data_IF_770507326450
#
_entry.id   IF_770507326450
#
_cell.length_a   1.000
_cell.length_b   1.000
_cell.length_c   1.000
_cell.angle_alpha   90.00
_cell.angle_beta   90.00
_cell.angle_gamma   90.00
#
_symmetry.space_group_name_H-M   'P 1'
#
loop_
_entity.id
_entity.type
_entity.pdbx_description
1 polymer ?
#
# COMPACT_ATOMS: atom_id res chain seq x y z
N UNK A 1 39.45 -30.39 37.68
CA UNK A 1 39.90 -28.76 37.38
C UNK A 1 40.28 -28.39 35.94
N UNK A 2 41.13 -29.02 35.54
CA UNK A 2 41.50 -28.29 34.15
C UNK A 2 40.31 -28.77 33.06
N UNK A 3 39.58 -30.03 33.57
CA UNK A 3 38.28 -30.73 32.59
C UNK A 3 37.14 -29.62 32.82
N UNK A 4 36.70 -29.40 33.54
CA UNK A 4 35.62 -28.88 34.60
C UNK A 4 35.83 -27.08 33.92
N UNK A 5 37.06 -26.69 34.23
CA UNK A 5 36.74 -25.23 33.61
C UNK A 5 36.71 -25.04 31.89
N UNK A 6 37.70 -26.42 31.21
CA UNK A 6 37.19 -26.43 29.90
C UNK A 6 35.82 -26.47 29.22
N UNK A 7 35.27 -26.87 30.28
CA UNK A 7 33.54 -27.81 29.83
C UNK A 7 32.70 -26.17 30.45
N UNK A 8 33.30 -25.86 31.08
CA UNK A 8 32.53 -24.14 31.56
C UNK A 8 32.51 -23.24 30.39
N UNK A 9 34.04 -23.00 30.08
CA UNK A 9 34.56 -22.24 29.20
C UNK A 9 33.72 -22.45 27.69
N UNK A 10 33.52 -23.70 27.22
CA UNK A 10 32.91 -24.15 26.07
C UNK A 10 31.58 -23.69 26.21
N UNK A 11 30.80 -24.34 27.13
CA UNK A 11 29.31 -24.24 27.19
C UNK A 11 29.13 -22.22 27.53
N UNK A 12 30.08 -21.62 28.04
CA UNK A 12 29.95 -19.83 28.19
C UNK A 12 29.54 -19.85 26.82
N UNK A 13 31.47 -20.05 26.33
CA UNK A 13 31.43 -19.56 24.63
C UNK A 13 29.94 -20.05 23.60
N UNK A 14 29.25 -21.13 23.57
CA UNK A 14 28.23 -21.83 23.14
C UNK A 14 26.71 -20.73 23.23
N UNK A 15 26.48 -20.06 24.63
CA UNK A 15 25.65 -19.90 25.16
C UNK A 15 25.63 -18.48 24.50
N UNK A 16 27.18 -17.62 24.63
CA UNK A 16 26.93 -16.46 24.03
C UNK A 16 26.61 -16.54 22.45
N UNK A 17 27.25 -17.20 21.36
CA UNK A 17 27.40 -17.90 20.19
C UNK A 17 26.06 -18.19 19.65
N UNK A 18 24.83 -18.93 20.69
CA UNK A 18 23.39 -19.05 20.56
C UNK A 18 23.04 -17.78 20.80
N UNK A 19 22.94 -16.77 21.93
CA UNK A 19 22.50 -15.46 21.75
C UNK A 19 22.92 -14.94 20.60
N UNK A 20 24.25 -14.56 20.58
CA UNK A 20 24.53 -13.39 18.85
C UNK A 20 24.02 -13.85 18.03
N UNK A 21 23.76 -15.09 17.42
CA UNK A 21 23.20 -15.86 16.18
C UNK A 21 21.64 -15.54 16.34
N UNK A 22 20.84 -15.79 17.46
CA UNK A 22 19.19 -15.32 17.32
C UNK A 22 19.14 -14.03 17.47
N UNK A 23 19.91 -12.90 17.73
CA UNK A 23 19.52 -11.81 17.91
C UNK A 23 19.79 -11.00 16.77
N UNK A 24 21.09 -11.78 15.88
CA UNK A 24 21.13 -11.25 14.46
C UNK A 24 20.17 -11.82 13.52
N UNK A 25 19.48 -12.96 14.07
CA UNK A 25 18.85 -13.40 12.60
C UNK A 25 17.25 -12.84 12.78
N UNK A 26 17.34 -11.71 13.85
CA UNK A 26 15.87 -11.23 14.19
C UNK A 26 15.93 -9.80 13.14
N UNK A 27 14.70 -9.46 12.48
CA UNK A 27 14.41 -8.67 11.20
C UNK A 27 14.39 -7.45 12.33
N UNK A 28 13.89 -7.30 13.33
CA UNK A 28 14.04 -6.10 13.71
C UNK A 28 15.40 -6.00 14.76
N UNK A 29 15.70 -4.32 14.53
CA UNK A 29 16.81 -3.64 15.50
C UNK A 29 16.98 -3.98 16.99
N UNK A 30 17.49 -4.63 17.58
CA UNK A 30 17.93 -4.93 19.42
C UNK A 30 19.00 -4.47 19.82
N UNK A 31 18.60 -3.61 20.84
CA UNK A 31 19.78 -2.52 21.61
C UNK A 31 19.28 -3.19 23.22
N UNK A 32 20.41 -2.96 23.91
CA UNK A 32 19.79 -3.30 25.34
C UNK A 32 21.08 -2.08 26.01
N UNK A 33 20.39 -1.40 26.94
CA UNK A 33 21.25 -0.50 27.15
C UNK A 33 20.91 -0.26 28.77
N UNK A 34 22.07 -0.41 29.89
CA UNK A 34 22.16 -0.75 31.25
C UNK A 34 21.91 0.81 31.64
N UNK A 35 21.67 0.48 32.92
CA UNK A 35 21.35 2.04 34.04
C UNK A 35 22.28 2.94 34.19
N UNK A 36 23.80 2.62 33.39
CA UNK A 36 24.64 3.69 33.06
C UNK A 36 24.48 4.16 31.65
N UNK A 37 23.56 3.76 31.10
CA UNK A 37 22.81 4.46 29.67
C UNK A 37 24.40 4.08 28.39
N UNK A 38 24.83 2.50 29.33
CA UNK A 38 25.63 2.15 28.08
C UNK A 38 24.92 0.96 27.08
N UNK A 39 25.36 1.04 26.05
CA UNK A 39 24.94 0.14 25.17
C UNK A 39 25.89 -1.08 25.55
N UNK A 40 25.45 -2.31 25.80
CA UNK A 40 25.40 -3.63 26.44
C UNK A 40 25.20 -4.84 25.31
N UNK A 41 24.21 -4.68 24.69
CA UNK A 41 23.97 -5.44 23.08
C UNK A 41 23.68 -4.90 22.22
N UNK A 42 23.55 -4.88 21.10
CA UNK A 42 23.42 -4.28 19.51
C UNK A 42 23.41 -5.24 18.40
N UNK A 43 22.58 -5.60 17.62
CA UNK A 43 22.63 -6.81 16.55
C UNK A 43 22.53 -5.71 15.54
N UNK A 44 22.95 -6.88 14.29
CA UNK A 44 23.24 -5.69 12.99
C UNK A 44 22.50 -5.13 12.75
N UNK A 45 21.00 -5.39 12.60
CA UNK A 45 19.79 -4.42 12.25
C UNK A 45 20.16 -3.22 13.16
N UNK A 46 20.11 -3.00 14.38
CA UNK A 46 20.42 -2.30 15.08
C UNK A 46 21.23 -1.46 14.92
N UNK A 47 22.89 -1.27 14.67
CA UNK A 47 23.48 -1.01 14.11
C UNK A 47 23.59 -0.21 13.04
N UNK A 48 22.85 -1.32 12.19
CA UNK A 48 22.73 -0.43 10.29
C UNK A 48 21.54 0.71 10.44
N UNK A 49 20.68 0.73 11.48
CA UNK A 49 19.74 1.99 11.80
C UNK A 49 20.62 3.08 12.35
N UNK A 50 21.01 2.74 13.41
CA UNK A 50 21.99 3.52 14.14
C UNK A 50 23.15 4.52 13.51
N UNK A 51 23.52 3.68 12.28
CA UNK A 51 24.59 4.24 11.61
C UNK A 51 23.82 5.26 10.42
N UNK A 52 22.84 5.67 10.49
CA UNK A 52 21.74 5.66 9.61
C UNK A 52 20.88 6.78 10.32
N UNK A 53 20.71 6.95 11.58
CA UNK A 53 19.99 7.87 12.20
C UNK A 53 20.36 9.38 12.14
N UNK A 54 18.98 9.89 11.98
CA UNK A 54 19.26 11.24 11.86
C UNK A 54 19.28 12.09 13.19
N UNK A 55 19.58 13.48 13.54
CA UNK A 55 20.01 13.84 14.81
C UNK A 55 18.30 13.98 15.43
N UNK A 56 17.21 14.64 14.83
CA UNK A 56 16.00 14.22 15.42
C UNK A 56 15.43 13.21 15.79
N UNK A 57 16.14 12.29 15.25
CA UNK A 57 15.22 10.74 15.26
C UNK A 57 16.19 10.23 16.39
N UNK A 58 17.32 10.31 17.00
CA UNK A 58 18.41 10.08 17.79
C UNK A 58 17.99 11.28 19.04
N UNK A 59 17.64 12.01 19.19
CA UNK A 59 17.06 13.12 20.04
C UNK A 59 16.08 12.63 20.49
N UNK A 60 15.22 11.79 19.83
CA UNK A 60 13.82 11.28 20.31
C UNK A 60 13.76 9.68 20.51
N UNK A 61 15.01 8.70 19.88
CA UNK A 61 15.22 7.73 20.83
C UNK A 61 15.22 7.76 22.45
N UNK A 62 16.92 8.86 22.39
CA UNK A 62 17.18 9.03 23.95
C UNK A 62 16.02 9.55 24.81
N UNK A 63 15.33 10.18 24.42
CA UNK A 63 13.93 10.82 25.16
C UNK A 63 13.59 9.68 25.33
N UNK A 64 12.70 8.58 24.77
CA UNK A 64 11.88 7.95 25.22
C UNK A 64 12.51 6.71 26.03
N UNK A 65 13.69 6.48 25.97
CA UNK A 65 14.88 5.70 26.66
C UNK A 65 14.33 6.43 27.94
N UNK A 66 15.20 7.68 27.99
CA UNK A 66 14.90 8.04 29.69
C UNK A 66 13.02 8.20 30.51
N UNK A 67 12.18 8.08 29.41
CA UNK A 67 11.03 8.20 30.03
C UNK A 67 11.04 6.77 30.58
N UNK A 68 11.39 5.78 29.58
CA UNK A 68 11.15 4.43 29.75
C UNK A 68 11.60 3.96 31.52
N UNK A 69 12.64 4.60 31.50
CA UNK A 69 14.00 4.63 32.84
C UNK A 69 12.98 5.27 33.85
N UNK A 70 12.39 6.28 33.62
CA UNK A 70 11.69 6.91 34.75
C UNK A 70 9.91 6.09 35.18
N UNK A 71 9.13 5.70 33.98
CA UNK A 71 8.18 5.21 34.37
C UNK A 71 7.79 3.82 34.29
N UNK A 72 9.36 3.38 34.10
CA UNK A 72 9.38 2.03 34.55
C UNK A 72 8.19 1.00 33.62
N UNK A 73 7.73 1.53 32.39
CA UNK A 73 6.93 0.56 31.74
C UNK A 73 7.08 0.45 30.46
N UNK A 74 6.44 -0.02 29.23
CA UNK A 74 7.03 -0.49 27.77
C UNK A 74 6.28 0.59 27.31
N UNK A 75 6.98 1.46 26.71
CA UNK A 75 6.60 2.73 25.63
C UNK A 75 6.47 2.21 24.39
N UNK A 76 5.97 2.36 23.30
CA UNK A 76 6.07 2.29 22.07
C UNK A 76 5.66 3.68 21.19
N UNK A 77 6.34 3.72 20.26
CA UNK A 77 6.16 5.03 19.62
C UNK A 77 6.31 5.06 18.06
N UNK A 78 6.06 6.16 17.50
CA UNK A 78 6.20 6.33 15.55
C UNK A 78 7.60 7.15 15.36
N UNK A 79 8.13 6.42 15.03
CA UNK A 79 9.14 7.27 14.28
C UNK A 79 9.55 7.67 12.83
N UNK A 80 9.47 8.67 12.01
CA UNK A 80 9.80 8.63 10.84
C UNK A 80 11.15 9.38 10.29
N UNK A 81 11.86 8.43 9.65
CA UNK A 81 13.27 9.00 9.35
C UNK A 81 13.37 8.62 7.84
N UNK A 82 13.68 9.60 7.14
CA UNK A 82 14.44 9.55 5.94
C UNK A 82 13.19 9.03 5.07
N UNK A 83 12.40 9.41 4.83
CA UNK A 83 11.06 8.59 4.26
C UNK A 83 10.44 7.13 5.04
N UNK A 84 11.13 6.54 5.73
CA UNK A 84 10.79 5.59 6.45
C UNK A 84 9.92 5.57 7.26
N UNK A 85 9.23 4.99 7.88
CA UNK A 85 8.62 4.49 9.00
C UNK A 85 9.40 3.84 10.00
N UNK A 86 9.57 3.70 11.65
CA UNK A 86 9.67 2.93 12.15
C UNK A 86 8.74 2.96 13.27
N UNK A 87 8.40 1.54 13.92
CA UNK A 87 8.27 1.77 15.21
C UNK A 87 9.32 1.22 16.26
N UNK A 88 9.34 2.35 17.10
CA UNK A 88 10.49 2.11 18.52
C UNK A 88 9.61 1.53 19.69
N UNK A 89 9.94 0.36 19.92
CA UNK A 89 9.20 -0.25 21.45
C UNK A 89 10.41 0.11 22.43
N UNK A 90 10.43 0.70 23.41
CA UNK A 90 10.96 0.73 24.59
C UNK A 90 10.66 -0.31 26.03
N UNK A 91 11.14 -1.22 26.42
CA UNK A 91 10.38 -1.81 27.48
C UNK A 91 11.83 -2.20 28.53
N UNK A 92 11.31 -1.50 30.33
CA UNK A 92 12.31 -1.84 31.31
C UNK A 92 12.24 -3.17 31.33
N UNK A 93 13.69 -3.18 32.27
CA UNK A 93 13.87 -4.46 32.74
C UNK A 93 14.58 -3.90 34.09
N UNK A 94 13.98 -4.77 34.90
CA UNK A 94 14.51 -4.91 36.12
C UNK A 94 15.67 -5.23 36.56
N UNK A 95 16.58 -6.46 36.11
CA UNK A 95 17.63 -7.06 35.65
C UNK A 95 18.16 -7.70 34.41
N UNK A 96 19.01 -6.71 34.00
CA UNK A 96 19.40 -6.87 32.45
C UNK A 96 20.73 -7.28 32.86
N UNK A 97 21.55 -6.89 33.89
CA UNK A 97 23.09 -7.29 34.14
C UNK A 97 23.46 -8.30 35.11
N UNK A 98 24.09 -8.48 35.49
CA UNK A 98 25.01 -9.55 36.98
C UNK A 98 24.77 -8.95 38.34
N UNK A 99 24.15 -8.62 39.45
CA UNK A 99 23.96 -7.95 40.57
C UNK A 99 22.93 -7.14 40.43
N UNK A 100 21.87 -7.39 39.76
CA UNK A 100 20.79 -6.84 39.64
C UNK A 100 20.44 -5.16 39.20
N UNK A 101 21.34 -4.99 38.33
CA UNK A 101 21.24 -3.77 37.46
C UNK A 101 20.25 -3.61 37.02
N UNK A 102 19.36 -2.77 36.33
CA UNK A 102 18.40 -2.26 35.55
C UNK A 102 18.66 -1.77 34.23
N UNK A 103 18.06 -1.98 33.17
CA UNK A 103 18.20 -1.42 31.71
C UNK A 103 16.74 -1.57 31.03
N UNK A 104 16.81 -1.31 29.93
CA UNK A 104 16.22 -0.90 28.87
C UNK A 104 16.34 -1.65 27.17
N UNK A 105 15.52 -2.19 27.10
CA UNK A 105 15.59 -2.68 25.77
C UNK A 105 15.04 -2.39 24.52
N UNK A 106 15.44 -1.46 23.76
CA UNK A 106 14.91 -1.12 23.00
C UNK A 106 14.76 -1.72 21.38
N UNK A 107 13.61 -1.62 20.81
CA UNK A 107 13.45 -2.17 19.78
C UNK A 107 13.07 -1.86 18.65
N UNK A 108 13.72 -1.57 17.37
CA UNK A 108 13.48 -0.99 16.32
C UNK A 108 12.64 -1.74 15.36
N UNK A 109 11.74 -1.60 14.56
CA UNK A 109 11.06 -2.31 13.68
C UNK A 109 10.86 -1.12 12.62
N UNK A 110 11.02 -1.72 11.53
CA UNK A 110 10.60 -0.78 9.83
C UNK A 110 9.49 -0.82 9.64
N UNK A 111 8.50 -0.49 10.05
CA UNK A 111 6.85 -0.55 9.42
C UNK A 111 6.62 0.18 7.54
N UNK A 112 7.63 0.43 6.93
CA UNK A 112 7.89 1.31 5.93
C UNK A 112 6.58 0.51 5.19
N UNK A 113 6.39 -0.26 4.63
CA UNK A 113 5.70 -1.27 3.72
C UNK A 113 4.15 -1.41 4.34
N UNK A 114 4.22 -1.75 5.60
CA UNK A 114 2.85 -1.75 6.36
C UNK A 114 2.42 -0.34 6.23
N UNK A 115 2.75 0.80 6.65
CA UNK A 115 2.18 1.82 6.71
C UNK A 115 1.65 2.34 5.49
N UNK A 116 2.89 2.19 3.88
CA UNK A 116 2.62 2.95 2.89
C UNK A 116 1.40 2.13 2.30
N UNK A 117 1.17 0.52 3.06
CA UNK A 117 -0.32 0.05 2.14
C UNK A 117 -1.53 0.39 2.94
N UNK A 118 -1.33 0.53 4.16
CA UNK A 118 -2.61 1.24 5.21
C UNK A 118 -2.75 3.06 4.40
N UNK A 119 -1.95 3.47 4.43
CA UNK A 119 -2.14 4.78 3.26
C UNK A 119 -2.42 4.63 2.14
N UNK A 120 -2.08 4.01 1.16
CA UNK A 120 -3.05 3.52 0.41
C UNK A 120 -4.33 3.25 0.26
N UNK A 121 -4.00 2.15 0.98
CA UNK A 121 -5.68 1.85 1.19
C UNK A 121 -6.74 3.13 1.95
N UNK A 122 -6.46 3.71 2.86
CA UNK A 122 -7.48 4.93 3.46
C UNK A 122 -7.32 5.69 1.86
N UNK A 123 -6.31 6.11 1.40
CA UNK A 123 -6.68 7.15 0.62
C UNK A 123 -7.11 6.92 -0.46
N UNK A 124 -7.27 5.38 -0.75
CA UNK A 124 -8.04 4.67 -2.14
C UNK A 124 -9.53 4.92 -1.51
N UNK A 125 -10.21 4.32 -0.12
CA UNK A 125 -11.40 4.71 0.13
C UNK A 125 -11.80 6.13 0.74
N UNK A 126 -10.76 7.17 0.52
CA UNK A 126 -11.60 8.18 0.43
C UNK A 126 -11.56 9.30 -1.17
N UNK A 127 -10.84 8.81 -1.77
CA UNK A 127 -10.83 8.68 -2.74
C UNK A 127 -12.33 8.43 -3.64
N UNK A 128 -12.61 7.03 -3.25
CA UNK A 128 -13.92 6.46 -4.04
C UNK A 128 -14.68 7.38 -3.29
N UNK A 129 -15.03 7.43 -2.29
CA UNK A 129 -16.02 8.12 -1.57
C UNK A 129 -16.26 9.43 -1.83
N UNK A 130 -15.53 10.13 -2.42
CA UNK A 130 -15.56 11.46 -3.26
C UNK A 130 -15.85 11.25 -4.56
N UNK A 131 -15.42 10.43 -5.26
CA UNK A 131 -15.62 9.94 -6.78
C UNK A 131 -17.55 9.46 -6.67
N UNK A 132 -18.34 8.67 -5.40
CA UNK A 132 -19.19 8.55 -5.35
C UNK A 132 -20.46 9.40 -5.17
N UNK A 133 -19.57 10.32 -4.08
CA UNK A 133 -20.62 11.24 -3.25
C UNK A 133 -21.16 12.51 -4.64
N UNK A 134 -20.25 12.72 -5.65
CA UNK A 134 -20.62 13.80 -6.27
C UNK A 134 -21.66 13.08 -7.19
N UNK A 135 -21.53 12.55 -8.36
CA UNK A 135 -22.82 11.98 -8.79
C UNK A 135 -24.02 11.71 -8.46
N UNK A 136 -24.02 11.10 -6.66
CA UNK A 136 -24.92 11.22 -5.66
C UNK A 136 -25.98 12.44 -5.19
N UNK A 137 -25.07 13.37 -5.02
CA UNK A 137 -25.20 14.80 -4.78
C UNK A 137 -26.08 15.36 -6.18
N UNK A 138 -25.37 15.64 -7.38
CA UNK A 138 -26.14 15.70 -8.49
C UNK A 138 -27.42 14.80 -8.84
N UNK A 139 -27.65 13.79 -8.81
CA UNK A 139 -28.90 13.14 -9.02
C UNK A 139 -29.98 13.45 -7.68
N UNK A 140 -29.83 13.40 -6.53
CA UNK A 140 -30.42 14.30 -5.80
C UNK A 140 -30.72 15.23 -6.32
N UNK A 141 -29.90 16.21 -6.20
CA UNK A 141 -30.32 18.01 -6.80
C UNK A 141 -31.17 17.71 -7.96
N UNK A 142 -31.20 17.30 -8.84
CA UNK A 142 -32.18 16.93 -10.26
C UNK A 142 -33.84 16.60 -9.97
N UNK A 143 -33.31 15.64 -8.84
CA UNK A 143 -34.45 14.66 -8.54
C UNK A 143 -36.06 15.98 -7.53
N UNK A 144 -35.12 16.23 -6.42
CA UNK A 144 -35.48 17.05 -5.65
C UNK A 144 -36.40 18.47 -6.58
N UNK A 145 -35.12 19.28 -7.25
CA UNK A 145 -35.60 20.28 -8.43
C UNK A 145 -37.02 19.69 -9.56
N UNK A 146 -37.07 18.29 -9.54
CA UNK A 146 -38.23 17.97 -10.08
C UNK A 146 -39.61 17.77 -8.98
N UNK A 147 -39.19 17.34 -7.87
CA UNK A 147 -39.96 16.78 -6.69
C UNK A 147 -40.70 18.10 -6.47
N UNK A 148 -40.07 19.14 -6.29
CA UNK A 148 -40.36 20.25 -5.50
C UNK A 148 -41.16 21.23 -6.78
N UNK A 149 -41.40 21.07 -7.72
CA UNK A 149 -41.64 21.56 -8.90
C UNK A 149 -41.02 23.15 -9.05
N UNK A 150 -39.69 22.66 -8.80
CA UNK A 150 -39.12 24.18 -9.00
C UNK A 150 -38.81 23.97 -11.25
N UNK A 151 -38.50 22.91 -11.61
CA UNK A 151 -38.63 22.14 -13.11
C UNK A 151 -39.66 21.94 -13.16
N UNK A 152 -40.79 22.48 -14.21
CA UNK A 152 -42.16 22.23 -14.50
C UNK A 152 -42.31 22.38 -15.98
N UNK A 153 -41.31 22.83 -16.66
CA UNK A 153 -41.53 22.90 -18.20
C UNK A 153 -41.62 21.25 -18.56
N UNK A 154 -41.87 20.60 -19.97
CA UNK A 154 -42.12 19.04 -20.06
C UNK A 154 -40.87 18.40 -20.69
N UNK A 155 -39.90 19.99 -21.25
CA UNK A 155 -38.72 19.69 -22.08
C UNK A 155 -37.46 19.58 -20.90
N UNK A 156 -37.97 20.98 -20.06
CA UNK A 156 -36.52 20.72 -19.07
C UNK A 156 -36.94 19.17 -18.00
N UNK A 157 -37.64 18.96 -17.34
CA UNK A 157 -37.78 17.47 -16.71
C UNK A 157 -37.17 16.38 -17.78
N UNK A 158 -37.22 16.38 -18.87
CA UNK A 158 -36.91 15.18 -19.75
C UNK A 158 -35.12 15.39 -19.85
N UNK A 159 -34.77 16.83 -19.98
CA UNK A 159 -33.27 17.24 -20.12
C UNK A 159 -32.60 16.97 -18.54
N UNK A 160 -33.71 17.04 -17.32
CA UNK A 160 -32.96 16.61 -16.06
C UNK A 160 -33.08 15.27 -15.74
N UNK A 161 -34.08 14.38 -16.08
CA UNK A 161 -34.18 13.02 -16.47
C UNK A 161 -33.15 12.33 -16.99
N UNK A 162 -32.73 12.45 -18.06
CA UNK A 162 -31.58 12.02 -19.13
C UNK A 162 -30.29 12.44 -18.44
N UNK A 163 -29.63 14.01 -17.58
CA UNK A 163 -28.68 14.04 -16.75
C UNK A 163 -28.92 12.43 -15.83
N UNK A 164 -30.04 12.53 -14.99
CA UNK A 164 -29.92 11.78 -14.26
C UNK A 164 -29.92 9.85 -14.62
N UNK A 165 -30.50 9.92 -15.68
CA UNK A 165 -29.80 8.47 -16.13
C UNK A 165 -28.40 8.53 -16.77
N UNK A 166 -27.75 9.45 -17.06
CA UNK A 166 -26.73 9.35 -17.60
C UNK A 166 -25.75 9.19 -15.93
N UNK A 167 -26.01 9.90 -15.07
CA UNK A 167 -25.28 9.73 -13.85
C UNK A 167 -25.62 8.21 -13.06
N UNK A 168 -26.43 7.97 -13.25
CA UNK A 168 -26.63 6.45 -12.38
C UNK A 168 -25.78 5.69 -13.60
N UNK A 169 -25.72 5.47 -14.45
CA UNK A 169 -25.01 4.47 -15.38
C UNK A 169 -23.50 4.94 -15.54
N UNK A 170 -23.46 6.08 -14.82
CA UNK A 170 -21.53 6.76 -14.38
C UNK A 170 -21.54 5.74 -13.12
N UNK A 171 -22.43 5.57 -12.06
CA UNK A 171 -22.60 5.34 -10.72
C UNK A 171 -22.11 3.77 -11.09
N UNK A 172 -22.87 3.15 -11.64
CA UNK A 172 -23.05 1.90 -12.36
C UNK A 172 -21.51 1.17 -12.50
N UNK A 173 -21.21 1.98 -13.34
CA UNK A 173 -19.82 1.49 -13.92
C UNK A 173 -18.65 1.83 -12.52
N UNK A 174 -18.42 2.87 -12.03
CA UNK A 174 -17.82 2.82 -10.76
C UNK A 174 -17.75 1.91 -10.27
N UNK A 175 -19.26 1.51 -9.19
CA UNK A 175 -19.01 0.43 -8.79
C UNK A 175 -18.61 -0.81 -9.00
N UNK A 176 -18.80 -1.18 -10.18
CA UNK A 176 -18.59 -2.28 -10.61
C UNK A 176 -16.79 -2.59 -11.01
N UNK A 177 -16.53 -1.32 -11.10
CA UNK A 177 -14.59 -1.28 -11.18
C UNK A 177 -14.59 -1.41 -9.74
N UNK A 178 -14.75 -1.24 -8.24
CA UNK A 178 -14.29 -1.18 -7.30
C UNK A 178 -15.06 -2.40 -6.80
N UNK A 179 -15.87 -3.21 -7.57
CA UNK A 179 -16.03 -4.89 -7.24
C UNK A 179 -14.92 -5.56 -7.82
N UNK A 180 -14.58 -4.97 -8.86
CA UNK A 180 -13.28 -5.87 -9.53
C UNK A 180 -12.15 -5.86 -8.87
N UNK A 181 -11.65 -4.47 -8.63
CA UNK A 181 -10.68 -4.23 -7.50
C UNK A 181 -10.75 -5.14 -6.41
N UNK A 182 -12.09 -5.18 -5.32
CA UNK A 182 -11.96 -5.98 -4.32
C UNK A 182 -11.83 -7.57 -4.67
N UNK A 183 -12.45 -7.78 -5.73
CA UNK A 183 -12.23 -9.37 -6.07
C UNK A 183 -10.84 -9.62 -6.36
N UNK A 184 -10.10 -8.86 -6.93
CA UNK A 184 -8.57 -9.05 -7.06
C UNK A 184 -7.39 -9.28 -6.34
N UNK A 185 -8.21 -8.44 -5.41
CA UNK A 185 -7.52 -8.13 -3.66
C UNK A 185 -7.85 -9.65 -3.23
N UNK A 186 -8.90 -10.13 -2.87
CA UNK A 186 -9.70 -11.04 -2.06
C UNK A 186 -9.23 -12.18 -2.90
N UNK A 187 -9.06 -12.86 -4.02
CA UNK A 187 -8.65 -13.83 -4.44
C UNK A 187 -7.39 -14.28 -5.25
N UNK A 188 -6.71 -13.25 -5.11
CA UNK A 188 -5.30 -12.81 -5.73
C UNK A 188 -5.67 -13.30 -7.54
N UNK A 189 -4.97 -12.63 -8.56
CA UNK A 189 -5.43 -12.62 -9.82
C UNK A 189 -4.44 -13.48 -10.49
N UNK A 190 -5.30 -14.75 -10.55
CA UNK A 190 -5.30 -15.88 -11.20
C UNK A 190 -5.36 -15.13 -13.05
N UNK A 191 -4.39 -15.70 -13.32
CA UNK A 191 -4.05 -15.25 -15.12
C UNK A 191 -3.43 -16.53 -15.81
N UNK A 192 -4.46 -16.99 -16.29
CA UNK A 192 -4.09 -17.91 -17.32
C UNK A 192 -3.14 -17.90 -18.80
N UNK A 193 -2.05 -17.51 -18.76
CA UNK A 193 -1.60 -17.49 -19.91
C UNK A 193 -1.33 -18.18 -20.35
N UNK A 194 -1.61 -18.48 -22.13
CA UNK A 194 -1.45 -19.02 -22.66
C UNK A 194 -0.60 -18.37 -24.05
N UNK A 195 0.39 -19.29 -24.95
CA UNK A 195 1.14 -19.22 -26.07
C UNK A 195 0.09 -18.71 -27.14
N UNK A 196 -0.57 -17.77 -27.46
CA UNK A 196 -1.35 -17.73 -28.75
C UNK A 196 -0.77 -16.18 -29.86
N UNK A 197 -1.53 -16.15 -30.88
CA UNK A 197 -1.44 -14.85 -31.69
C UNK A 197 -2.10 -13.67 -30.91
N UNK A 198 -1.29 -12.48 -30.85
CA UNK A 198 -2.30 -11.15 -30.42
C UNK A 198 -2.87 -10.89 -31.55
N UNK A 199 -2.45 -11.09 -32.79
CA UNK A 199 -3.66 -10.47 -33.95
C UNK A 199 -5.10 -10.48 -33.22
N UNK A 200 -5.68 -11.61 -32.96
CA UNK A 200 -6.94 -11.97 -33.18
C UNK A 200 -7.59 -11.10 -32.35
N UNK A 201 -6.84 -10.40 -31.31
CA UNK A 201 -7.45 -9.86 -30.06
C UNK A 201 -7.38 -8.36 -30.66
N UNK A 202 -6.13 -8.14 -31.24
CA UNK A 202 -6.16 -6.42 -31.87
C UNK A 202 -7.19 -6.62 -33.09
N UNK A 203 -7.58 -7.17 -34.23
CA UNK A 203 -8.63 -7.50 -34.87
C UNK A 203 -10.38 -7.41 -34.07
N UNK A 204 -10.18 -7.93 -32.98
CA UNK A 204 -11.52 -8.05 -32.69
C UNK A 204 -11.52 -6.80 -31.50
N UNK A 205 -10.85 -5.94 -31.02
CA UNK A 205 -10.62 -4.64 -30.84
C UNK A 205 -10.97 -3.46 -31.91
N UNK A 206 -10.21 -3.70 -33.30
CA UNK A 206 -10.31 -2.78 -34.21
C UNK A 206 -11.80 -2.64 -34.63
N UNK A 207 -12.49 -4.06 -35.02
CA UNK A 207 -13.75 -4.22 -35.11
C UNK A 207 -14.88 -3.20 -34.27
N UNK A 208 -14.42 -3.72 -32.97
CA UNK A 208 -15.67 -3.33 -31.73
C UNK A 208 -15.37 -1.77 -31.60
N UNK A 209 -14.08 -1.05 -31.70
CA UNK A 209 -14.00 0.69 -31.49
C UNK A 209 -14.34 0.94 -33.04
N UNK A 210 -14.50 0.45 -33.92
CA UNK A 210 -14.64 1.34 -35.53
C UNK A 210 -15.81 2.56 -35.35
N UNK A 211 -17.10 1.55 -35.04
CA UNK A 211 -18.23 2.89 -35.07
C UNK A 211 -17.54 3.76 -33.76
N UNK A 212 -17.49 3.98 -32.51
CA UNK A 212 -17.21 4.36 -31.58
C UNK A 212 -16.14 5.61 -32.16
N UNK A 213 -14.94 5.55 -32.71
CA UNK A 213 -14.42 6.32 -33.41
C UNK A 213 -14.92 6.90 -34.23
N UNK A 214 -15.52 6.54 -35.74
CA UNK A 214 -16.19 7.21 -36.53
C UNK A 214 -16.57 7.90 -35.77
N UNK A 215 -18.06 8.02 -34.53
CA UNK A 215 -18.63 8.86 -34.32
C UNK A 215 -18.20 10.44 -33.64
N UNK A 216 -16.77 9.69 -32.99
CA UNK A 216 -15.87 11.07 -32.86
C UNK A 216 -15.15 11.55 -33.43
N UNK A 217 -15.36 11.22 -34.92
CA UNK A 217 -14.18 11.24 -35.62
C UNK A 217 -12.93 11.23 -35.29
N UNK A 218 -12.33 10.30 -35.14
CA UNK A 218 -11.49 9.82 -34.28
C UNK A 218 -10.49 9.01 -35.22
N UNK A 219 -9.19 8.91 -35.66
CA UNK A 219 -8.57 8.23 -36.72
C UNK A 219 -7.60 7.26 -35.85
N UNK A 220 -8.43 6.14 -35.42
CA UNK A 220 -8.22 5.01 -34.37
C UNK A 220 -6.97 3.65 -35.78
N UNK A 221 -5.38 3.56 -35.11
CA UNK A 221 -4.90 2.96 -36.48
C UNK A 221 -4.21 1.46 -35.37
N UNK A 222 -3.95 0.48 -35.76
CA UNK A 222 -3.46 -0.99 -35.11
C UNK A 222 -2.45 -1.24 -35.97
N UNK A 223 -1.31 -1.09 -35.57
CA UNK A 223 -0.14 -1.08 -36.41
C UNK A 223 0.43 -2.21 -35.50
N UNK A 224 0.88 -3.90 -35.94
CA UNK A 224 1.41 -5.00 -34.90
C UNK A 224 1.71 -5.99 -36.14
N UNK A 225 2.44 -7.11 -35.43
CA UNK A 225 3.07 -8.19 -36.43
C UNK A 225 1.84 -9.29 -36.44
N UNK A 226 1.33 -9.54 -37.71
CA UNK A 226 0.47 -10.68 -37.70
C UNK A 226 0.62 -11.82 -37.57
N UNK A 227 2.00 -12.38 -37.55
CA UNK A 227 2.56 -13.62 -37.32
C UNK A 227 3.31 -14.03 -35.49
N UNK A 228 3.19 -12.30 -34.73
CA UNK A 228 3.92 -12.83 -33.46
C UNK A 228 2.88 -13.41 -32.70
N UNK A 229 3.55 -14.71 -32.08
CA UNK A 229 2.67 -15.34 -31.01
C UNK A 229 3.49 -14.32 -29.50
N UNK A 230 2.25 -14.21 -28.62
CA UNK A 230 2.52 -14.04 -27.32
C UNK A 230 2.14 -14.29 -25.98
N UNK A 231 2.68 -14.64 -24.83
CA UNK A 231 2.44 -15.40 -24.00
C UNK A 231 1.11 -14.40 -23.08
N UNK A 232 0.27 -14.96 -22.68
CA UNK A 232 -0.86 -13.79 -22.19
C UNK A 232 -2.46 -14.45 -21.87
N UNK A 233 -3.10 -14.01 -21.06
CA UNK A 233 -4.25 -14.39 -20.89
C UNK A 233 -5.39 -13.20 -21.37
N UNK A 234 -6.19 -14.14 -22.33
CA UNK A 234 -7.01 -13.10 -23.63
C UNK A 234 -8.02 -12.10 -23.05
N UNK A 235 -8.78 -12.70 -21.78
CA UNK A 235 -9.98 -11.95 -21.20
C UNK A 235 -9.56 -11.11 -20.04
N UNK A 236 -8.16 -10.88 -19.98
CA UNK A 236 -7.31 -10.08 -19.12
C UNK A 236 -6.79 -8.90 -20.22
N UNK A 237 -6.11 -9.60 -21.10
CA UNK A 237 -5.84 -8.47 -22.25
C UNK A 237 -7.17 -7.90 -22.48
N UNK A 238 -8.05 -8.67 -22.69
CA UNK A 238 -9.06 -7.73 -23.47
C UNK A 238 -9.47 -6.81 -22.79
N UNK A 239 -9.64 -6.79 -21.34
CA UNK A 239 -9.80 -5.91 -20.42
C UNK A 239 -9.07 -4.47 -20.52
N UNK A 240 -7.76 -5.00 -20.20
CA UNK A 240 -6.33 -3.83 -20.00
C UNK A 240 -6.70 -3.10 -21.47
N UNK A 241 -6.71 -3.71 -22.68
CA UNK A 241 -7.13 -2.73 -24.18
C UNK A 241 -8.27 -1.94 -24.18
N UNK A 242 -9.50 -2.65 -23.13
CA UNK A 242 -10.52 -1.78 -23.58
C UNK A 242 -10.67 -0.98 -22.67
N UNK A 243 -10.12 -0.69 -21.38
CA UNK A 243 -9.70 0.58 -20.51
C UNK A 243 -8.70 1.34 -21.18
N UNK A 244 -7.62 1.13 -21.79
CA UNK A 244 -6.71 1.97 -22.43
C UNK A 244 -7.49 2.48 -23.58
N UNK A 245 -8.28 1.68 -24.67
CA UNK A 245 -9.01 2.48 -25.68
C UNK A 245 -9.66 3.65 -25.55
N UNK A 246 -10.89 3.16 -23.89
CA UNK A 246 -11.91 3.96 -23.84
C UNK A 246 -11.57 4.91 -23.03
N UNK A 247 -10.35 4.80 -22.68
CA UNK A 247 -9.31 6.09 -21.90
C UNK A 247 -9.18 6.91 -22.91
N UNK A 248 -8.16 6.50 -24.39
CA UNK A 248 -7.36 7.54 -25.21
C UNK A 248 -9.01 8.15 -26.52
N UNK A 249 -10.04 7.42 -26.22
CA UNK A 249 -10.96 7.77 -27.39
C UNK A 249 -11.39 9.44 -26.36
N UNK A 250 -11.88 9.38 -24.67
CA UNK A 250 -12.07 10.16 -24.19
C UNK A 250 -11.17 11.17 -24.04
N UNK A 251 -10.19 11.45 -23.77
CA UNK A 251 -9.18 12.32 -23.40
C UNK A 251 -8.29 12.81 -24.86
N UNK A 252 -8.79 11.94 -25.82
CA UNK A 252 -8.40 12.73 -27.06
C UNK A 252 -9.42 13.98 -28.09
N UNK A 253 -8.75 14.62 -27.56
CA UNK A 253 -9.94 16.10 -28.10
C UNK A 253 -10.03 15.75 -29.69
N UNK A 254 -10.57 15.94 -30.47
CA UNK A 254 -10.97 16.51 -31.76
C UNK A 254 -10.39 17.03 -32.34
N UNK A 255 -8.94 16.91 -33.56
CA UNK A 255 -7.97 17.59 -33.68
C UNK A 255 -9.38 18.86 -34.87
N UNK A 256 -9.42 19.97 -34.23
CA UNK A 256 -9.45 20.65 -35.03
C UNK A 256 -9.01 22.09 -36.25
#
# INVERSE_FOLDING_TARGET
MSTEIEEHVDALSTSKNIRDSLINSMVEGVLGINESRQIILSNKMANDIMDNIDEDAKAFLLRQIEDTFKSKQTEMRDLEMNARFFVVTTSYIDKIEQGGKSGVVVTVRDMTNEHNLDQMKKDFIANVSHELRTPISLLQGYTESIVDGIVTEPDEIKESLAIVLDESKRLNRLVNELLNVARMDAEGLSVNKEVQPIAALLDKMKIKYRQQADDLGLNMTFNYCKKRVWSYDMDRMDQVLTNLIDNASRYTKTWR
#
